data_IF_450841856918
#
_entry.id   IF_450841856918
#
_cell.length_a   1.000
_cell.length_b   1.000
_cell.length_c   1.000
_cell.angle_alpha   90.00
_cell.angle_beta   90.00
_cell.angle_gamma   90.00
#
_symmetry.space_group_name_H-M   'P 1'
#
loop_
_entity.id
_entity.type
_entity.pdbx_description
1 polymer ?
#
# COMPACT_ATOMS: atom_id res chain seq x y z
N UNK A 1 -8.38 -12.66 -2.84
CA UNK A 1 -7.42 -13.47 -3.97
C UNK A 1 -8.92 -13.21 -5.42
N UNK A 2 -8.58 -12.52 -6.21
CA UNK A 2 -10.14 -12.79 -7.16
C UNK A 2 -9.77 -13.85 -7.92
N UNK A 3 -10.64 -14.99 -7.55
CA UNK A 3 -11.23 -16.16 -7.97
C UNK A 3 -12.41 -15.92 -9.82
N UNK A 4 -11.64 -15.98 -10.48
CA UNK A 4 -12.42 -15.79 -11.73
C UNK A 4 -13.13 -17.45 -12.14
N UNK A 5 -14.34 -18.13 -11.35
CA UNK A 5 -14.70 -19.22 -11.74
C UNK A 5 -15.12 -19.25 -13.02
N UNK A 6 -14.73 -19.92 -14.00
CA UNK A 6 -15.02 -20.25 -15.74
C UNK A 6 -16.04 -21.45 -15.32
N UNK A 7 -16.97 -21.85 -15.52
CA UNK A 7 -18.02 -22.99 -15.78
C UNK A 7 -17.07 -23.41 -16.84
N UNK A 8 -16.68 -24.53 -17.38
CA UNK A 8 -16.16 -25.90 -18.46
C UNK A 8 -17.14 -26.38 -18.80
N UNK A 9 -18.08 -27.13 -18.19
CA UNK A 9 -19.18 -27.91 -18.16
C UNK A 9 -19.90 -28.02 -16.96
N UNK A 10 -21.24 -28.67 -17.40
CA UNK A 10 -21.97 -29.29 -16.10
C UNK A 10 -21.85 -28.86 -15.21
N UNK A 11 -21.39 -29.15 -14.05
CA UNK A 11 -20.11 -29.70 -12.75
C UNK A 11 -18.72 -29.51 -12.80
N UNK A 12 -18.17 -28.85 -13.97
CA UNK A 12 -16.46 -28.43 -14.09
C UNK A 12 -16.42 -27.37 -13.71
N UNK A 13 -16.22 -26.56 -12.79
CA UNK A 13 -15.52 -25.38 -12.53
C UNK A 13 -14.10 -25.20 -12.17
N UNK A 14 -13.45 -24.43 -13.54
CA UNK A 14 -12.27 -24.51 -13.32
C UNK A 14 -12.02 -23.14 -13.00
N UNK A 15 -10.84 -23.24 -11.64
CA UNK A 15 -10.69 -22.06 -10.73
C UNK A 15 -9.44 -21.64 -11.38
N UNK A 16 -9.25 -20.35 -11.98
CA UNK A 16 -8.06 -19.41 -12.48
C UNK A 16 -7.13 -18.33 -11.44
N UNK A 17 -6.52 -19.24 -10.57
CA UNK A 17 -5.66 -18.11 -9.48
C UNK A 17 -5.06 -17.22 -9.94
N UNK A 18 -5.47 -15.95 -10.19
CA UNK A 18 -4.69 -14.67 -10.39
C UNK A 18 -4.05 -14.27 -8.97
N UNK A 19 -2.82 -13.63 -9.20
CA UNK A 19 -2.17 -13.11 -8.28
C UNK A 19 -2.39 -11.87 -8.38
N UNK A 20 -3.64 -11.73 -7.24
CA UNK A 20 -3.98 -10.11 -7.17
C UNK A 20 -5.52 -10.02 -7.89
N UNK A 21 -6.19 -8.89 -7.63
CA UNK A 21 -7.27 -7.92 -8.01
C UNK A 21 -6.76 -7.19 -9.40
N UNK A 22 -7.39 -7.72 -10.39
CA UNK A 22 -7.37 -6.58 -12.21
C UNK A 22 -7.63 -5.09 -11.09
N UNK A 23 -7.73 -4.66 -10.40
CA UNK A 23 -7.64 -3.28 -10.19
C UNK A 23 -6.85 -2.88 -9.30
N UNK A 24 -6.03 -3.81 -8.78
CA UNK A 24 -4.51 -3.98 -8.08
C UNK A 24 -3.68 -3.68 -9.36
N UNK A 25 -3.35 -4.31 -10.54
CA UNK A 25 -3.00 -3.94 -11.71
C UNK A 25 -3.13 -2.56 -12.42
N UNK A 26 -4.11 -2.58 -12.53
CA UNK A 26 -4.56 -1.29 -13.06
C UNK A 26 -4.12 -0.01 -12.04
N UNK A 27 -4.03 -0.18 -10.93
CA UNK A 27 -3.52 1.00 -10.36
C UNK A 27 -1.79 0.74 -10.33
N UNK A 28 -1.51 -0.27 -10.24
CA UNK A 28 0.33 -0.48 -10.45
C UNK A 28 0.58 -0.09 -11.78
N UNK A 29 -0.27 -0.27 -12.77
CA UNK A 29 -0.33 0.38 -14.38
C UNK A 29 -0.54 1.42 -14.08
N UNK A 30 -1.06 2.46 -13.82
CA UNK A 30 -1.26 3.45 -13.35
C UNK A 30 0.33 4.78 -12.74
N UNK A 31 0.32 4.15 -11.80
CA UNK A 31 1.23 4.25 -10.66
C UNK A 31 2.82 4.32 -11.52
N UNK A 32 2.98 3.45 -12.72
CA UNK A 32 4.25 3.33 -13.71
C UNK A 32 4.00 4.03 -14.28
N UNK A 33 2.63 4.56 -15.27
CA UNK A 33 2.58 5.41 -16.28
C UNK A 33 3.08 6.52 -15.96
N UNK A 34 2.52 7.54 -14.55
CA UNK A 34 2.68 8.46 -13.56
C UNK A 34 4.23 8.67 -13.60
N UNK A 35 5.19 7.90 -13.06
CA UNK A 35 6.09 7.24 -13.03
C UNK A 35 7.20 7.85 -14.83
N UNK A 36 6.74 6.86 -15.49
CA UNK A 36 7.01 7.81 -16.84
C UNK A 36 6.79 8.77 -17.44
N UNK A 37 5.76 9.54 -17.41
CA UNK A 37 5.40 10.62 -17.11
C UNK A 37 5.97 12.10 -16.78
N UNK A 38 6.09 11.51 -15.12
CA UNK A 38 7.53 12.27 -14.58
C UNK A 38 8.72 12.62 -15.27
N UNK A 39 9.13 11.35 -15.52
CA UNK A 39 10.79 10.72 -15.99
C UNK A 39 10.47 11.63 -17.43
N UNK A 40 9.77 11.83 -18.13
CA UNK A 40 10.04 12.23 -19.45
C UNK A 40 9.65 13.70 -19.03
N UNK A 41 8.98 14.50 -18.24
CA UNK A 41 8.95 15.80 -18.54
C UNK A 41 10.17 16.43 -17.81
N UNK A 42 10.76 15.81 -16.64
CA UNK A 42 11.72 16.10 -15.89
C UNK A 42 13.23 16.29 -17.09
N UNK A 43 13.29 14.89 -17.59
CA UNK A 43 14.30 14.18 -18.92
C UNK A 43 14.37 15.57 -19.69
N UNK A 44 13.21 15.86 -19.90
CA UNK A 44 12.88 17.09 -21.42
C UNK A 44 13.14 18.53 -20.65
N UNK A 45 13.10 19.10 -19.40
CA UNK A 45 13.54 20.14 -19.08
C UNK A 45 15.01 20.05 -18.62
N UNK A 46 15.71 19.13 -17.98
CA UNK A 46 16.58 19.24 -17.34
C UNK A 46 17.89 18.38 -18.29
N UNK A 47 17.47 17.91 -19.17
CA UNK A 47 18.08 17.11 -20.18
C UNK A 47 19.50 16.25 -19.26
N UNK A 48 19.05 15.52 -17.81
CA UNK A 48 20.01 15.02 -16.86
C UNK A 48 19.21 13.93 -16.41
N UNK A 49 19.70 12.80 -16.25
CA UNK A 49 19.08 11.36 -16.19
C UNK A 49 18.65 11.49 -14.87
N UNK A 50 20.24 12.10 -14.15
CA UNK A 50 19.32 11.62 -12.08
C UNK A 50 18.68 12.20 -12.11
N UNK A 51 18.51 13.36 -12.07
CA UNK A 51 17.34 14.00 -11.23
C UNK A 51 15.79 13.55 -12.23
N UNK A 52 16.05 13.43 -13.11
CA UNK A 52 14.79 12.57 -13.97
C UNK A 52 13.87 11.01 -13.27
N UNK A 53 15.28 10.10 -13.40
CA UNK A 53 15.47 8.55 -12.49
C UNK A 53 14.81 8.70 -11.02
N UNK A 54 15.75 9.69 -10.16
CA UNK A 54 15.09 10.32 -8.96
C UNK A 54 13.93 10.31 -8.59
N UNK A 55 13.34 11.36 -9.39
CA UNK A 55 12.15 12.01 -9.40
C UNK A 55 10.65 11.49 -9.91
N UNK A 56 11.19 10.86 -10.84
CA UNK A 56 10.03 9.14 -11.35
C UNK A 56 10.10 8.26 -10.43
N UNK A 57 11.20 7.69 -9.95
CA UNK A 57 11.32 6.73 -9.04
C UNK A 57 10.31 7.08 -7.89
N UNK A 58 10.49 8.17 -7.40
CA UNK A 58 9.94 8.49 -5.80
C UNK A 58 8.59 9.22 -5.95
N UNK A 59 8.15 9.29 -7.48
CA UNK A 59 7.11 9.55 -7.68
C UNK A 59 6.31 8.37 -7.53
N UNK A 60 7.21 7.37 -8.12
CA UNK A 60 5.95 5.86 -8.60
C UNK A 60 5.88 4.92 -7.36
N UNK A 61 7.09 5.40 -6.37
CA UNK A 61 7.12 5.08 -4.98
C UNK A 61 6.08 5.93 -4.31
N UNK A 62 6.12 6.95 -4.17
CA UNK A 62 4.76 7.83 -3.59
C UNK A 62 3.59 7.35 -3.75
N UNK A 63 2.92 7.37 -4.84
CA UNK A 63 1.36 6.59 -5.45
C UNK A 63 1.38 5.57 -5.33
N UNK A 64 2.39 4.27 -4.97
CA UNK A 64 2.37 2.56 -4.64
C UNK A 64 2.13 2.74 -3.11
N UNK A 65 2.82 3.80 -2.22
CA UNK A 65 3.12 3.43 -0.61
C UNK A 65 1.66 4.35 -0.50
N UNK A 66 1.25 5.45 -1.05
CA UNK A 66 0.14 5.90 -0.63
C UNK A 66 -1.34 4.79 -0.92
N UNK A 67 -1.41 3.99 -1.93
CA UNK A 67 -2.51 2.82 -2.51
C UNK A 67 -2.38 2.11 -1.40
N UNK A 68 -1.18 1.43 -1.17
CA UNK A 68 -0.35 -0.22 -0.39
C UNK A 68 -0.91 0.74 1.33
N UNK A 69 -0.83 1.76 1.44
CA UNK A 69 -1.49 2.68 2.83
C UNK A 69 -2.87 2.39 3.48
N UNK A 70 -3.48 2.84 2.23
CA UNK A 70 -4.81 3.00 2.34
C UNK A 70 -5.41 1.33 2.26
N UNK A 71 -4.94 0.37 1.89
CA UNK A 71 -5.18 -0.80 1.71
C UNK A 71 -4.91 -1.80 3.16
N UNK A 72 -3.67 -1.25 3.83
CA UNK A 72 -3.47 -1.54 4.90
C UNK A 72 -4.06 -1.45 6.02
N UNK A 73 -4.92 0.06 5.82
CA UNK A 73 -5.66 0.56 6.72
C UNK A 73 -7.03 0.16 7.12
N UNK A 74 -7.65 -0.28 5.54
CA UNK A 74 -8.70 -1.23 5.48
C UNK A 74 -8.47 -2.30 5.56
N UNK A 75 -7.27 -2.92 5.67
CA UNK A 75 -7.48 -4.77 6.45
C UNK A 75 -7.12 -4.63 7.84
N UNK A 76 -6.88 -3.99 8.56
CA UNK A 76 -6.38 -3.51 9.48
C UNK A 76 -8.14 -3.27 10.61
N UNK A 77 -9.21 -2.83 9.51
CA UNK A 77 -10.28 -2.29 10.45
C UNK A 77 -11.11 -3.89 10.09
N UNK A 78 -10.66 -4.60 9.23
CA UNK A 78 -11.11 -5.93 9.02
C UNK A 78 -11.13 -7.16 9.80
N UNK A 79 -10.10 -6.85 10.90
CA UNK A 79 -9.90 -8.02 11.01
C UNK A 79 -10.89 -8.48 12.23
N UNK A 80 -11.35 -9.91 12.37
CA UNK A 80 -12.52 -10.65 13.33
C UNK A 80 -12.11 -10.75 14.91
N UNK A 81 -12.71 -10.35 15.63
CA UNK A 81 -12.67 -10.47 17.27
C UNK A 81 -12.00 -12.03 16.72
N UNK A 82 -10.81 -12.17 17.70
CA UNK A 82 -10.21 -13.54 17.42
C UNK A 82 -10.09 -14.98 18.75
N UNK A 83 -11.47 -14.56 18.62
CA UNK A 83 -11.84 -15.69 19.44
C UNK A 83 -12.48 -17.14 18.39
N UNK A 84 -11.47 -17.59 18.61
CA UNK A 84 -11.23 -19.07 18.20
C UNK A 84 -10.13 -19.58 16.69
N UNK A 85 -10.29 -20.75 16.19
CA UNK A 85 -9.14 -21.15 15.33
C UNK A 85 -9.90 -20.23 14.30
N UNK A 86 -10.75 -20.09 13.21
CA UNK A 86 -10.72 -19.71 12.19
C UNK A 86 -10.15 -17.68 12.14
N UNK A 87 -10.32 -17.25 13.24
CA UNK A 87 -9.76 -16.18 13.53
C UNK A 87 -8.30 -16.01 12.98
N UNK A 88 -7.72 -16.97 14.16
CA UNK A 88 -6.23 -17.00 14.02
C UNK A 88 -5.63 -17.45 12.56
N UNK A 89 -6.29 -18.36 11.68
CA UNK A 89 -5.79 -18.74 10.60
C UNK A 89 -6.02 -17.61 9.13
N UNK A 90 -7.31 -16.48 9.81
CA UNK A 90 -7.51 -15.35 9.15
C UNK A 90 -6.31 -13.99 9.39
N UNK A 91 -6.14 -14.00 10.35
CA UNK A 91 -4.95 -13.72 10.99
C UNK A 91 -3.44 -13.63 10.60
N UNK A 92 -3.48 -15.16 10.34
CA UNK A 92 -1.79 -15.47 9.82
C UNK A 92 -2.28 -15.22 7.95
N UNK A 93 -3.13 -15.18 7.78
CA UNK A 93 -3.23 -15.08 5.99
C UNK A 93 -3.58 -13.46 6.06
N UNK A 94 -3.86 -12.61 6.72
CA UNK A 94 -3.75 -11.05 6.64
C UNK A 94 -2.15 -10.76 6.67
N UNK A 95 -1.98 -11.38 8.10
CA UNK A 95 -0.07 -10.93 7.94
C UNK A 95 1.03 -11.77 7.20
N UNK A 96 0.39 -12.42 6.47
CA UNK A 96 1.78 -12.60 5.25
C UNK A 96 0.94 -11.77 4.21
N UNK A 97 -0.04 -11.95 4.00
CA UNK A 97 -0.08 -10.52 2.87
C UNK A 97 0.52 -9.32 2.85
N UNK A 98 0.44 -8.40 4.37
CA UNK A 98 0.87 -7.65 4.87
C UNK A 98 2.44 -7.89 4.79
N UNK A 99 3.07 -9.02 4.93
CA UNK A 99 4.46 -8.91 4.71
C UNK A 99 4.93 -8.44 3.44
N UNK A 100 4.40 -9.55 2.74
CA UNK A 100 4.22 -9.87 1.30
C UNK A 100 4.63 -8.60 0.61
N UNK A 101 3.28 -7.51 0.92
CA UNK A 101 2.97 -5.91 0.66
C UNK A 101 4.71 -5.04 0.79
N UNK A 102 4.82 -5.40 2.25
CA UNK A 102 6.24 -4.72 2.63
C UNK A 102 7.85 -5.22 1.78
N UNK A 103 7.85 -6.49 1.84
CA UNK A 103 9.06 -7.38 0.96
C UNK A 103 8.68 -6.35 -0.75
N UNK A 104 7.58 -6.12 -1.23
CA UNK A 104 7.73 -5.66 -2.68
C UNK A 104 8.05 -4.42 -2.59
N UNK A 105 7.63 -3.71 -1.50
CA UNK A 105 7.79 -2.37 -1.40
C UNK A 105 9.71 -1.93 -1.37
N UNK A 106 9.71 -2.79 -0.12
CA UNK A 106 11.10 -3.15 0.04
C UNK A 106 12.07 -2.95 -1.04
N UNK A 107 12.02 -4.19 -2.21
CA UNK A 107 12.44 -4.29 -3.21
C UNK A 107 12.60 -3.48 -4.12
N UNK A 108 10.93 -2.81 -4.41
CA UNK A 108 10.57 -1.46 -5.17
C UNK A 108 12.14 -0.14 -4.39
N UNK A 109 11.81 -0.04 -3.69
CA UNK A 109 12.82 1.09 -3.36
C UNK A 109 14.38 0.86 -3.52
N UNK A 110 14.79 -0.77 -3.32
CA UNK A 110 16.01 -0.95 -3.57
C UNK A 110 16.63 -1.35 -4.77
N UNK A 111 15.28 -2.14 -6.00
CA UNK A 111 15.63 -2.07 -7.45
C UNK A 111 16.11 -0.13 -7.88
N UNK A 112 15.15 0.98 -6.97
CA UNK A 112 15.08 2.09 -7.53
C UNK A 112 16.53 2.76 -7.44
N UNK A 113 17.41 2.26 -6.30
CA UNK A 113 18.45 2.13 -5.41
C UNK A 113 20.02 2.06 -6.56
N UNK A 114 19.98 0.50 -6.84
CA UNK A 114 20.00 0.27 -7.84
C UNK A 114 20.57 0.73 -9.10
N UNK A 115 19.13 1.38 -9.59
CA UNK A 115 19.14 2.11 -11.07
C UNK A 115 19.53 3.34 -10.78
N UNK A 116 19.77 3.89 -9.50
CA UNK A 116 20.03 5.80 -9.78
C UNK A 116 21.96 5.58 -9.34
N UNK A 117 21.99 4.39 -8.60
CA UNK A 117 23.72 3.94 -8.25
C UNK A 117 24.43 3.85 -9.78
N UNK A 118 24.05 3.25 -10.84
CA UNK A 118 24.32 2.71 -12.24
C UNK A 118 24.28 4.09 -12.98
N UNK A 119 24.13 5.28 -12.75
CA UNK A 119 23.81 6.50 -13.95
C UNK A 119 25.48 7.22 -13.49
N UNK A 120 25.75 7.74 -14.62
CA UNK A 120 26.79 8.34 -14.66
C UNK A 120 27.03 9.79 -13.96
N UNK A 121 27.18 9.57 -12.29
CA UNK A 121 26.90 11.42 -11.46
C UNK A 121 28.45 10.81 -10.75
N UNK A 122 29.10 11.46 -9.81
CA UNK A 122 29.73 11.83 -9.12
C UNK A 122 29.83 12.55 -7.74
N UNK A 123 29.34 12.12 -6.20
CA UNK A 123 29.22 12.98 -5.42
C UNK A 123 28.39 12.53 -4.36
N UNK A 124 28.55 13.17 -2.76
CA UNK A 124 28.31 12.09 -1.71
C UNK A 124 26.48 12.58 -1.46
N UNK A 125 26.04 13.65 -2.37
CA UNK A 125 24.77 13.56 -2.20
C UNK A 125 24.11 12.51 -3.30
N UNK A 126 24.93 12.35 -4.20
CA UNK A 126 24.46 11.30 -5.80
C UNK A 126 24.69 9.98 -5.28
N UNK A 127 25.40 9.56 -4.66
CA UNK A 127 25.67 8.40 -3.79
C UNK A 127 25.63 7.77 -2.72
N UNK A 128 25.42 8.70 -2.00
CA UNK A 128 24.57 8.09 -0.77
C UNK A 128 23.09 8.72 -0.14
N UNK A 129 22.69 9.84 -0.62
CA UNK A 129 21.42 10.16 -0.26
C UNK A 129 20.72 10.13 -1.35
N UNK A 130 20.62 10.55 -2.94
CA UNK A 130 19.43 10.41 -3.97
C UNK A 130 18.62 8.83 -3.79
N UNK A 131 19.61 7.80 -3.73
CA UNK A 131 18.99 6.48 -3.93
C UNK A 131 18.63 5.80 -2.81
N UNK A 132 18.07 6.99 -1.88
CA UNK A 132 17.30 6.61 -0.37
C UNK A 132 16.42 7.22 -0.59
N UNK A 133 16.24 8.06 -1.79
CA UNK A 133 15.02 9.43 -1.33
C UNK A 133 13.64 8.71 -2.07
N UNK A 134 13.99 7.39 -2.95
CA UNK A 134 12.52 7.01 -3.50
C UNK A 134 12.07 6.08 -1.90
N UNK A 135 12.49 5.34 -1.05
CA UNK A 135 12.17 4.27 -0.50
C UNK A 135 11.04 5.37 1.15
N UNK A 136 12.01 6.34 0.97
CA UNK A 136 11.69 7.23 2.21
C UNK A 136 10.57 7.84 1.56
N UNK A 137 10.33 8.42 0.31
CA UNK A 137 9.10 8.87 -0.05
C UNK A 137 7.71 8.09 0.02
N UNK A 138 8.66 6.74 -0.58
CA UNK A 138 7.17 5.46 -0.54
C UNK A 138 6.40 4.92 1.31
N UNK A 139 7.74 5.30 1.92
CA UNK A 139 6.92 5.02 3.43
C UNK A 139 6.25 6.28 3.83
N UNK A 140 6.74 7.22 3.98
CA UNK A 140 5.66 8.84 4.21
C UNK A 140 4.61 8.60 3.16
N UNK A 141 4.72 8.43 1.97
CA UNK A 141 3.27 7.98 1.48
C UNK A 141 2.59 6.84 2.17
N UNK A 142 2.84 5.88 2.33
CA UNK A 142 2.60 5.09 2.86
C UNK A 142 1.74 5.13 4.32
N UNK A 143 2.57 5.80 5.27
CA UNK A 143 1.83 6.37 6.69
C UNK A 143 1.12 7.20 6.55
N UNK A 144 0.87 8.21 5.32
CA UNK A 144 -0.01 9.29 4.73
C UNK A 144 -1.45 8.74 4.71
N UNK A 145 -1.08 7.71 3.59
CA UNK A 145 -2.22 6.42 2.85
C UNK A 145 -2.97 5.98 4.45
N UNK A 146 -2.16 5.36 5.01
CA UNK A 146 -3.14 4.67 6.37
C UNK A 146 -3.90 6.16 7.20
N UNK A 147 -3.09 6.93 7.21
CA UNK A 147 -3.49 8.31 8.24
C UNK A 147 -4.91 8.67 7.80
N UNK A 148 -4.94 8.84 5.97
CA UNK A 148 -6.18 9.53 5.36
C UNK A 148 -7.54 8.43 5.34
N UNK A 149 -7.11 7.11 5.75
CA UNK A 149 -8.09 6.28 5.61
C UNK A 149 -8.44 5.81 6.83
N UNK A 150 -7.93 6.67 7.93
CA UNK A 150 -8.02 6.84 9.21
C UNK A 150 -8.95 7.81 9.96
N UNK A 151 -8.35 8.81 9.20
CA UNK A 151 -9.43 9.88 9.44
C UNK A 151 -10.91 10.32 9.60
N UNK A 152 -11.64 9.76 8.20
CA UNK A 152 -13.53 9.15 8.05
C UNK A 152 -13.55 8.73 9.87
N UNK A 153 -12.81 7.92 10.14
CA UNK A 153 -13.18 7.01 11.52
C UNK A 153 -13.42 7.27 12.90
N UNK A 154 -12.24 8.58 12.76
CA UNK A 154 -11.74 9.23 14.28
C UNK A 154 -13.34 10.38 14.35
N UNK A 155 -13.98 10.90 13.32
CA UNK A 155 -15.31 11.82 13.82
C UNK A 155 -16.30 10.85 14.10
N UNK A 156 -16.59 9.78 14.03
CA UNK A 156 -17.63 9.25 14.27
C UNK A 156 -18.21 8.49 15.82
N UNK A 157 -17.04 9.19 16.61
CA UNK A 157 -16.98 8.66 18.44
C UNK A 157 -17.38 9.68 19.24
N UNK A 158 -18.00 10.58 18.91
CA UNK A 158 -19.03 11.53 19.61
C UNK A 158 -20.47 11.09 19.60
N UNK A 159 -20.93 10.14 20.10
CA UNK A 159 -21.93 9.86 20.01
C UNK A 159 -22.23 10.49 21.82
N UNK A 160 -23.70 11.15 21.89
CA UNK A 160 -23.56 11.07 23.67
C UNK A 160 -23.94 10.01 24.17
N UNK A 161 -23.02 10.29 25.52
CA UNK A 161 -22.82 9.45 26.64
C UNK A 161 -24.00 8.58 26.90
N UNK A 162 -24.15 7.31 26.65
CA UNK A 162 -24.90 6.83 27.44
C UNK A 162 -25.71 7.25 28.63
N UNK A 163 -26.47 7.80 29.41
CA UNK A 163 -26.80 8.07 31.11
C UNK A 163 -26.46 6.67 32.02
N UNK A 164 -26.40 7.22 32.64
CA UNK A 164 -26.19 6.08 33.51
C UNK A 164 -27.81 5.54 34.23
N UNK A 165 -27.70 4.36 33.85
CA UNK A 165 -28.99 3.67 34.54
C UNK A 165 -29.11 3.73 35.95
N UNK A 166 -29.73 4.47 36.38
CA UNK A 166 -30.37 4.90 37.78
C UNK A 166 -30.31 3.48 38.46
N UNK A 167 -29.42 3.38 39.73
CA UNK A 167 -29.51 2.17 40.63
C UNK A 167 -31.18 2.04 40.96
N UNK A 168 -31.91 0.95 40.76
CA UNK A 168 -33.32 0.33 41.16
C UNK A 168 -33.23 0.55 42.33
N UNK A 169 -33.81 1.25 43.36
CA UNK A 169 -34.14 0.71 44.67
C UNK A 169 -35.05 -0.24 44.73
N UNK A 170 -34.52 -1.36 45.40
CA UNK A 170 -35.99 -2.31 45.55
C UNK A 170 -35.82 -3.64 45.36
N UNK A 171 -34.78 -4.49 46.55
CA UNK A 171 -35.05 -5.37 47.44
C UNK A 171 -35.64 -5.56 48.44
N UNK A 172 -36.95 -5.57 48.54
CA UNK A 172 -38.17 -5.99 49.81
C UNK A 172 -37.80 -7.62 50.15
#
# INVERSE_FOLDING_TARGET
>A
MGRIEKKVSEGTTKYYWYPGDKREWKRAGIAVGIGVATFLVLYMMTRDLLPAVVGATSVTAGVTGLNFGRRDARALTSFPNLTGRAARIAAVAQTGRAAWRGLVHGFGGAAAAVLILNLPHTGIIADWILPVVPAVVGALAHQAGMLFEQLPSSTATAGPAKEPVPASEGAK
#
